data_IF_090952084457
#
_entry.id   IF_090952084457
#
_cell.length_a   1.000
_cell.length_b   1.000
_cell.length_c   1.000
_cell.angle_alpha   90.00
_cell.angle_beta   90.00
_cell.angle_gamma   90.00
#
_symmetry.space_group_name_H-M   'P 1'
#
loop_
_entity.id
_entity.type
_entity.pdbx_description
1 polymer ?
#
# COMPACT_ATOMS: atom_id res chain seq x y z
N UNK A 1 -27.20 14.03 -16.22
CA UNK A 1 -27.79 13.06 -17.37
C UNK A 1 -27.80 11.92 -16.87
N UNK A 2 -28.71 11.54 -16.55
CA UNK A 2 -29.74 9.70 -17.23
C UNK A 2 -28.96 9.57 -18.15
N UNK A 3 -29.32 8.19 -17.95
CA UNK A 3 -29.65 7.28 -18.51
C UNK A 3 -29.62 6.07 -17.56
N UNK A 4 -30.77 5.77 -16.96
CA UNK A 4 -30.95 4.29 -16.87
C UNK A 4 -31.91 3.40 -17.79
N UNK A 5 -31.69 2.60 -18.22
CA UNK A 5 -32.25 1.93 -18.85
C UNK A 5 -33.02 0.92 -18.12
N UNK A 6 -34.71 0.52 -18.06
CA UNK A 6 -35.67 -0.04 -17.81
C UNK A 6 -35.41 -1.48 -18.60
N UNK A 7 -35.28 -2.61 -18.06
CA UNK A 7 -35.68 -4.05 -19.02
C UNK A 7 -36.86 -4.00 -18.30
N UNK A 8 -37.76 -4.24 -19.11
CA UNK A 8 -39.12 -4.91 -19.43
C UNK A 8 -39.16 -6.22 -19.73
N UNK A 9 -39.35 -7.42 -18.95
CA UNK A 9 -39.24 -8.52 -18.89
C UNK A 9 -40.67 -8.69 -19.82
N UNK A 10 -40.40 -9.33 -21.09
CA UNK A 10 -41.64 -10.03 -21.78
C UNK A 10 -41.38 -11.38 -22.04
N UNK A 11 -42.43 -12.43 -20.89
CA UNK A 11 -42.26 -13.82 -21.22
C UNK A 11 -42.99 -14.00 -22.41
N UNK A 12 -41.88 -15.03 -23.33
CA UNK A 12 -42.57 -15.96 -24.74
C UNK A 12 -41.15 -16.73 -24.31
N UNK A 13 -41.52 -17.83 -24.67
CA UNK A 13 -41.56 -19.62 -25.36
C UNK A 13 -39.92 -20.14 -24.98
N UNK A 14 -40.55 -21.12 -24.29
CA UNK A 14 -39.33 -22.27 -24.47
C UNK A 14 -39.52 -22.68 -25.85
N UNK A 15 -38.00 -23.23 -26.00
CA UNK A 15 -37.52 -24.20 -27.18
C UNK A 15 -36.34 -24.06 -27.61
N UNK A 16 -35.45 -24.47 -27.32
CA UNK A 16 -33.88 -24.66 -28.24
C UNK A 16 -33.07 -23.64 -28.14
N UNK A 17 -32.49 -24.02 -26.86
CA UNK A 17 -30.50 -23.22 -26.36
C UNK A 17 -29.90 -24.05 -25.63
N UNK A 18 -29.53 -25.50 -26.62
CA UNK A 18 -28.34 -25.94 -26.13
C UNK A 18 -27.06 -25.64 -26.81
N UNK A 19 -27.46 -24.39 -28.02
CA UNK A 19 -26.06 -24.10 -28.73
C UNK A 19 -25.44 -22.41 -28.51
N UNK A 20 -26.05 -21.83 -26.89
CA UNK A 20 -25.60 -21.05 -26.74
C UNK A 20 -24.17 -21.23 -25.56
N UNK A 21 -24.47 -22.25 -25.06
CA UNK A 21 -23.08 -22.69 -23.78
C UNK A 21 -21.73 -23.09 -24.38
N UNK A 22 -21.82 -23.47 -25.64
CA UNK A 22 -20.48 -23.44 -26.47
C UNK A 22 -20.36 -21.80 -26.58
N UNK A 23 -20.53 -20.90 -26.82
CA UNK A 23 -19.83 -19.43 -27.25
C UNK A 23 -19.76 -19.12 -25.67
N UNK A 24 -20.88 -18.69 -24.65
CA UNK A 24 -20.43 -18.32 -23.16
C UNK A 24 -19.39 -18.89 -22.70
N UNK A 25 -18.82 -20.98 -23.14
CA UNK A 25 -17.73 -20.88 -22.43
C UNK A 25 -16.21 -20.71 -23.57
N UNK A 26 -16.46 -20.54 -24.69
CA UNK A 26 -15.31 -20.22 -25.07
C UNK A 26 -15.02 -18.64 -25.16
N UNK A 27 -15.93 -17.52 -24.55
CA UNK A 27 -15.84 -16.54 -24.22
C UNK A 27 -14.79 -15.85 -22.61
N UNK A 28 -15.49 -16.91 -21.73
CA UNK A 28 -14.79 -17.09 -20.62
C UNK A 28 -13.54 -18.20 -20.93
N UNK A 29 -13.09 -18.46 -21.30
CA UNK A 29 -11.77 -18.97 -21.87
C UNK A 29 -10.93 -18.27 -22.37
N UNK A 30 -11.41 -17.07 -23.41
CA UNK A 30 -10.14 -16.21 -24.09
C UNK A 30 -10.27 -14.90 -22.89
N UNK A 31 -11.16 -14.71 -21.86
CA UNK A 31 -11.07 -13.86 -21.08
C UNK A 31 -9.90 -13.98 -19.74
N UNK A 32 -10.24 -15.59 -19.62
CA UNK A 32 -8.71 -16.28 -18.70
C UNK A 32 -7.82 -15.89 -19.17
N UNK A 33 -7.44 -16.40 -20.84
CA UNK A 33 -6.75 -16.86 -21.02
C UNK A 33 -5.71 -15.18 -21.47
N UNK A 34 -6.55 -13.83 -21.88
CA UNK A 34 -5.96 -12.55 -21.72
C UNK A 34 -5.42 -12.15 -20.48
N UNK A 35 -6.21 -12.32 -19.45
CA UNK A 35 -6.05 -12.38 -17.76
C UNK A 35 -4.73 -12.91 -17.43
N UNK A 36 -4.51 -13.89 -17.75
CA UNK A 36 -3.70 -14.78 -17.51
C UNK A 36 -2.49 -14.32 -18.11
N UNK A 37 -2.18 -14.01 -19.38
CA UNK A 37 -1.29 -13.26 -20.17
C UNK A 37 -0.96 -11.81 -20.06
N UNK A 38 -2.01 -11.05 -19.64
CA UNK A 38 -1.93 -9.93 -19.29
C UNK A 38 -0.88 -9.91 -17.68
N UNK A 39 -1.41 -10.69 -16.55
CA UNK A 39 -0.40 -10.84 -15.75
C UNK A 39 1.53 -11.61 -15.91
N UNK A 40 1.31 -12.54 -16.53
CA UNK A 40 2.44 -13.04 -16.75
C UNK A 40 3.21 -12.10 -17.57
N UNK A 41 3.05 -10.85 -18.69
CA UNK A 41 3.59 -10.05 -19.08
C UNK A 41 4.20 -8.63 -17.91
N UNK A 42 3.18 -8.76 -17.04
CA UNK A 42 3.49 -7.64 -15.78
C UNK A 42 4.24 -8.89 -14.72
N UNK A 43 4.37 -9.64 -14.33
CA UNK A 43 5.64 -10.00 -13.87
C UNK A 43 6.42 -10.55 -14.28
N UNK A 44 6.64 -10.54 -15.69
CA UNK A 44 7.62 -10.53 -16.31
C UNK A 44 8.23 -8.95 -16.36
N UNK A 45 7.47 -7.82 -16.93
CA UNK A 45 8.10 -6.68 -16.44
C UNK A 45 9.00 -5.93 -15.05
N UNK A 46 8.00 -6.47 -14.00
CA UNK A 46 9.02 -6.48 -12.45
C UNK A 46 10.12 -7.57 -12.68
N UNK A 47 10.16 -8.83 -12.98
CA UNK A 47 11.43 -9.46 -12.89
C UNK A 47 12.54 -8.83 -13.36
N UNK A 48 12.17 -8.12 -14.44
CA UNK A 48 13.13 -7.44 -15.36
C UNK A 48 13.58 -6.04 -14.73
N UNK A 49 12.62 -5.46 -13.84
CA UNK A 49 12.95 -4.17 -13.06
C UNK A 49 13.67 -4.53 -11.70
N UNK A 50 13.79 -5.89 -11.21
CA UNK A 50 14.06 -6.48 -10.08
C UNK A 50 15.95 -7.07 -10.53
N UNK A 51 15.78 -7.54 -11.60
CA UNK A 51 16.87 -7.81 -12.23
C UNK A 51 17.63 -7.06 -12.58
N UNK A 52 17.53 -5.58 -13.12
CA UNK A 52 18.46 -3.71 -13.61
C UNK A 52 18.49 -3.48 -12.06
N UNK A 53 17.72 -3.55 -11.29
CA UNK A 53 17.93 -2.58 -9.86
C UNK A 53 19.30 -3.18 -9.28
N UNK A 54 19.19 -4.74 -9.10
CA UNK A 54 20.31 -5.85 -8.73
C UNK A 54 21.31 -5.54 -9.30
N UNK A 55 21.45 -5.47 -10.73
CA UNK A 55 22.60 -5.16 -11.55
C UNK A 55 23.38 -3.45 -11.06
N UNK A 56 22.61 -2.64 -10.83
CA UNK A 56 23.02 -1.67 -10.41
C UNK A 56 24.02 -1.61 -8.78
N UNK A 57 22.66 -2.31 -8.09
CA UNK A 57 24.13 -2.85 -6.93
C UNK A 57 25.31 -3.23 -6.81
N UNK A 58 25.03 -4.58 -7.73
CA UNK A 58 26.52 -5.22 -7.82
C UNK A 58 27.92 -3.63 -8.21
N UNK A 59 27.20 -3.44 -9.38
CA UNK A 59 28.48 -1.92 -10.02
C UNK A 59 28.61 -0.89 -8.80
N UNK A 60 27.70 -0.77 -7.99
CA UNK A 60 27.87 0.45 -6.79
C UNK A 60 28.71 -0.85 -6.08
N UNK A 61 28.66 -1.94 -5.38
CA UNK A 61 29.25 -2.39 -4.64
C UNK A 61 30.91 -2.69 -5.17
N UNK A 62 30.80 -3.04 -6.41
CA UNK A 62 32.03 -3.38 -7.42
C UNK A 62 33.13 -2.11 -7.04
N UNK A 63 32.47 -0.81 -7.45
CA UNK A 63 33.00 1.13 -7.03
C UNK A 63 33.15 0.90 -5.58
N UNK A 64 32.57 0.51 -4.85
CA UNK A 64 33.11 0.75 -2.93
C UNK A 64 34.18 -0.27 -2.61
N UNK A 65 34.56 -1.56 -3.70
CA UNK A 65 35.72 -2.10 -3.48
C UNK A 65 36.72 -1.81 -3.80
N UNK A 66 36.57 -1.03 -5.12
CA UNK A 66 38.09 -0.53 -5.90
C UNK A 66 38.60 0.60 -5.02
N UNK A 67 37.37 1.52 -4.55
CA UNK A 67 37.81 2.83 -3.44
C UNK A 67 38.55 1.67 -2.16
N UNK A 68 38.03 0.63 -1.76
CA UNK A 68 38.94 0.61 -0.98
C UNK A 68 40.11 -0.39 -1.03
N UNK A 69 39.86 -0.69 -2.06
CA UNK A 69 41.59 -1.66 -2.42
C UNK A 69 42.49 -0.03 -2.78
N UNK A 70 42.31 1.01 -3.52
CA UNK A 70 43.00 2.09 -3.59
C UNK A 70 43.10 2.92 -2.04
N UNK A 71 42.54 3.44 -1.21
CA UNK A 71 42.56 3.70 -0.25
C UNK A 71 43.91 2.43 0.83
N UNK A 72 43.94 0.92 0.38
CA UNK A 72 44.72 0.05 0.74
C UNK A 72 45.85 -0.08 0.34
N UNK A 73 46.04 0.69 -0.86
CA UNK A 73 47.45 0.05 -1.64
C UNK A 73 48.22 2.25 -1.10
N UNK A 74 47.14 3.27 -0.92
CA UNK A 74 47.54 4.06 -0.31
C UNK A 74 48.02 3.92 1.13
N UNK A 75 47.72 3.29 2.30
CA UNK A 75 48.66 3.20 3.47
C UNK A 75 49.59 2.15 3.25
N UNK A 76 49.76 1.81 2.01
CA UNK A 76 51.38 0.90 2.27
C UNK A 76 52.60 1.76 1.86
N UNK A 77 52.72 2.60 1.22
CA UNK A 77 53.80 4.05 0.70
C UNK A 77 53.82 4.40 2.05
N UNK A 78 55.63 4.00 2.15
CA UNK A 78 56.15 4.72 3.39
C UNK A 78 56.28 6.38 3.37
N UNK A 79 55.75 7.15 4.61
CA UNK A 79 55.18 8.80 4.65
C UNK A 79 57.14 9.17 4.25
N UNK A 80 56.59 10.26 3.15
CA UNK A 80 57.64 11.19 2.92
C UNK A 80 57.63 12.38 4.06
N UNK A 81 59.50 12.66 4.77
CA UNK A 81 59.36 13.60 5.67
C UNK A 81 58.75 15.10 5.42
N UNK A 82 57.78 15.38 6.26
CA UNK A 82 57.26 16.58 6.24
C UNK A 82 58.13 17.92 6.17
N UNK A 83 58.35 19.01 5.47
CA UNK A 83 59.46 20.17 6.18
C UNK A 83 58.98 20.56 7.04
N UNK A 84 60.11 21.31 8.01
CA UNK A 84 60.20 21.78 9.07
C UNK A 84 59.19 23.42 9.46
N UNK A 85 58.10 23.29 9.09
CA UNK A 85 57.71 24.24 9.34
C UNK A 85 57.75 25.35 10.97
N UNK A 86 58.79 26.34 11.49
CA UNK A 86 59.00 26.99 12.42
C UNK A 86 57.57 27.27 12.98
N UNK A 87 57.02 27.30 14.00
CA UNK A 87 55.93 27.48 14.60
C UNK A 87 56.08 28.91 15.42
N UNK A 88 55.45 29.77 15.55
CA UNK A 88 54.98 31.05 16.26
C UNK A 88 53.64 31.40 15.76
N UNK A 89 52.86 30.85 16.68
CA UNK A 89 51.61 31.60 17.30
C UNK A 89 51.62 32.70 17.68
N UNK A 90 50.62 33.59 17.34
CA UNK A 90 49.13 33.48 18.40
C UNK A 90 48.46 34.66 17.73
N UNK A 91 47.08 33.58 18.08
CA UNK A 91 45.66 34.42 18.66
C UNK A 91 45.10 35.30 17.44
N UNK A 92 43.77 34.67 17.44
CA UNK A 92 42.48 34.44 16.47
C UNK A 92 41.53 36.12 16.63
N UNK A 93 41.23 37.05 16.42
CA UNK A 93 40.28 38.12 16.43
C UNK A 93 38.90 37.90 15.19
N UNK A 94 38.10 37.21 15.21
CA UNK A 94 36.81 37.80 14.35
C UNK A 94 36.47 39.22 14.14
N UNK A 95 36.72 39.43 12.83
CA UNK A 95 35.64 40.95 12.47
C UNK A 95 35.05 40.49 11.43
N UNK A 96 33.43 40.99 11.52
CA UNK A 96 32.33 40.57 10.42
C UNK A 96 32.38 41.49 9.45
N UNK A 97 32.05 40.88 7.54
CA UNK A 97 32.18 41.42 6.95
C UNK A 97 30.55 42.58 6.88
N UNK A 98 31.37 43.71 7.03
CA UNK A 98 29.47 44.52 6.21
C UNK A 98 30.32 45.30 4.85
N UNK A 99 29.55 45.27 4.21
CA UNK A 99 29.68 46.18 2.49
C UNK A 99 29.92 47.74 2.91
N UNK A 100 30.82 48.15 1.87
CA UNK A 100 30.52 49.57 1.41
C UNK A 100 31.33 49.94 0.34
N UNK A 101 30.73 49.89 -0.81
CA UNK A 101 30.72 50.92 -1.88
C UNK A 101 31.14 51.62 -2.20
N UNK A 102 32.44 52.33 -2.92
CA UNK A 102 32.58 53.36 -3.22
C UNK A 102 33.75 53.16 -4.62
N UNK A 103 33.93 54.30 -5.89
CA UNK A 103 34.02 53.98 -7.32
C UNK A 103 35.40 53.84 -7.02
N UNK A 104 35.78 52.91 -7.79
CA UNK A 104 37.29 52.92 -8.70
C UNK A 104 37.01 54.00 -9.59
N UNK A 105 37.41 55.27 -9.65
CA UNK A 105 37.90 56.00 -10.62
C UNK A 105 39.38 55.84 -11.29
N UNK A 106 39.09 55.88 -12.78
CA UNK A 106 40.17 55.62 -12.92
C UNK A 106 40.67 57.14 -13.10
N UNK A 107 41.89 57.23 -12.67
CA UNK A 107 42.55 58.84 -13.13
C UNK A 107 44.00 57.65 -13.91
N UNK A 108 43.73 57.94 -15.08
CA UNK A 108 45.09 57.91 -16.37
C UNK A 108 46.24 59.25 -15.89
N UNK A 109 46.76 58.84 -15.61
CA UNK A 109 47.82 59.85 -15.23
C UNK A 109 49.22 59.39 -16.33
N UNK A 110 49.57 60.05 -17.12
CA UNK A 110 50.57 60.22 -18.17
C UNK A 110 51.96 59.90 -17.59
N UNK A 111 52.38 58.66 -17.95
CA UNK A 111 54.23 58.53 -18.03
C UNK A 111 54.72 60.06 -18.37
N UNK A 112 55.58 60.79 -17.58
CA UNK A 112 56.16 62.29 -18.05
C UNK A 112 57.57 61.68 -18.47
N UNK A 113 58.15 61.62 -19.81
CA UNK A 113 59.47 61.31 -20.29
C UNK A 113 60.46 62.58 -19.36
N UNK A 114 60.98 61.69 -18.43
CA UNK A 114 62.25 62.21 -18.13
C UNK A 114 63.21 62.93 -18.99
N UNK A 115 62.86 63.87 -19.45
CA UNK A 115 64.44 64.20 -20.81
C UNK A 115 65.03 64.48 -19.83
N UNK A 116 66.43 64.31 -20.46
CA UNK A 116 67.39 64.42 -19.54
C UNK A 116 68.08 66.13 -20.07
N UNK A 117 68.43 67.47 -19.34
CA UNK A 117 68.96 67.96 -19.80
C UNK A 117 70.56 67.95 -19.28
N UNK A 118 70.98 67.60 -20.20
CA UNK A 118 72.77 67.85 -19.94
C UNK A 118 72.98 69.01 -20.07
N UNK A 119 72.89 69.52 -18.91
CA UNK A 119 73.37 70.95 -18.53
C UNK A 119 74.94 71.19 -18.95
N UNK A 120 75.48 71.90 -20.14
CA UNK A 120 76.64 72.50 -20.13
C UNK A 120 77.73 72.38 -19.00
N UNK A 121 78.44 71.16 -19.16
CA UNK A 121 79.94 71.25 -18.50
C UNK A 121 80.47 72.76 -19.77
N UNK A 122 80.50 74.43 -19.40
CA UNK A 122 81.16 75.22 -19.92
C UNK A 122 82.49 74.70 -19.31
N UNK A 123 83.12 73.85 -20.09
CA UNK A 123 84.49 74.02 -20.62
C UNK A 123 85.35 75.41 -20.67
N UNK A 124 85.59 76.43 -19.73
CA UNK A 124 86.85 77.20 -20.04
C UNK A 124 88.02 76.83 -20.34
N UNK A 125 87.98 77.67 -21.41
CA UNK A 125 89.30 77.02 -22.30
C UNK A 125 90.08 78.37 -21.25
N UNK A 126 91.25 77.66 -20.80
CA UNK A 126 92.48 78.36 -20.02
C UNK A 126 92.78 79.72 -21.16
N UNK A 127 92.56 80.97 -20.76
CA UNK A 127 93.36 81.81 -21.60
C UNK A 127 94.43 82.15 -20.84
N UNK A 128 95.19 81.50 -22.18
CA UNK A 128 97.05 81.14 -21.91
C UNK A 128 97.66 82.51 -22.91
N UNK A 129 96.85 83.79 -23.06
CA UNK A 129 97.99 84.55 -24.04
C UNK A 129 98.36 85.32 -22.90
N UNK A 130 97.85 85.79 -21.74
CA UNK A 130 97.94 86.92 -20.56
C UNK A 130 99.26 86.53 -19.88
N UNK A 131 99.58 85.35 -19.44
CA UNK A 131 100.63 84.85 -18.43
C UNK A 131 101.92 84.80 -19.49
N UNK A 132 102.12 84.53 -20.31
CA UNK A 132 103.16 84.25 -21.27
C UNK A 132 103.76 86.39 -21.70
N UNK A 133 102.92 86.74 -22.08
CA UNK A 133 103.03 88.34 -22.61
C UNK A 133 103.81 89.36 -21.15
N UNK A 134 103.32 88.76 -19.74
CA UNK A 134 104.31 89.36 -19.02
C UNK A 134 105.33 88.92 -18.81
N UNK A 135 105.65 87.77 -18.89
CA UNK A 135 107.11 87.34 -18.78
C UNK A 135 108.23 87.36 -20.04
N UNK A 136 107.51 88.06 -21.03
CA UNK A 136 108.47 88.25 -21.76
C UNK A 136 108.36 90.20 -21.68
N UNK A 137 107.68 90.71 -20.92
CA UNK A 137 108.12 92.06 -21.03
C UNK A 137 108.71 92.53 -19.98
N UNK A 138 109.15 91.38 -18.91
CA UNK A 138 109.80 91.61 -17.93
C UNK A 138 111.31 91.12 -18.41
N UNK A 139 112.12 90.22 -19.29
CA UNK A 139 112.97 90.02 -19.31
C UNK A 139 113.63 91.02 -20.69
N UNK A 140 113.34 91.99 -21.45
CA UNK A 140 113.45 93.35 -22.35
C UNK A 140 114.97 94.40 -21.56
N UNK A 141 114.01 94.11 -20.45
CA UNK A 141 114.66 95.51 -19.66
C UNK A 141 115.59 95.74 -18.28
N UNK A 142 116.67 94.66 -18.17
CA UNK A 142 118.09 94.92 -17.38
C UNK A 142 119.58 93.95 -17.75
N UNK A 143 120.10 94.57 -17.57
CA UNK A 143 121.42 94.11 -17.93
C UNK A 143 122.40 92.67 -17.56
N UNK A 144 123.03 92.06 -17.80
CA UNK A 144 124.24 91.67 -18.16
C UNK A 144 124.57 90.23 -16.66
N UNK A 145 124.03 90.42 -16.12
CA UNK A 145 124.48 89.08 -14.87
C UNK A 145 123.20 88.64 -14.32
N UNK A 146 121.99 89.21 -15.01
CA UNK A 146 120.71 88.56 -14.58
C UNK A 146 119.55 87.54 -15.20
N UNK A 147 120.38 87.61 -16.67
CA UNK A 147 119.88 86.51 -17.33
C UNK A 147 119.87 85.39 -17.34
N UNK A 148 120.54 84.62 -17.02
CA UNK A 148 121.27 83.52 -16.13
C UNK A 148 119.97 82.83 -15.30
N UNK A 149 119.88 83.91 -14.31
CA UNK A 149 119.05 83.83 -13.32
C UNK A 149 117.47 83.83 -13.52
N UNK A 150 117.02 84.67 -14.69
CA UNK A 150 115.61 84.41 -15.06
C UNK A 150 115.38 83.37 -16.12
N UNK A 151 116.12 82.81 -17.05
CA UNK A 151 116.39 81.99 -17.56
C UNK A 151 115.96 81.07 -17.05
N UNK A 152 116.68 80.57 -15.80
CA UNK A 152 116.56 79.92 -14.41
C UNK A 152 115.65 79.80 -13.87
N UNK A 153 115.02 80.90 -13.97
CA UNK A 153 113.47 80.97 -12.74
C UNK A 153 112.56 80.42 -14.26
N UNK A 154 112.26 80.71 -15.61
CA UNK A 154 111.72 80.70 -16.33
C UNK A 154 111.71 79.37 -16.95
N UNK A 155 112.76 78.55 -16.85
CA UNK A 155 112.87 77.50 -17.12
C UNK A 155 112.55 76.38 -15.80
N UNK A 156 112.45 76.71 -14.76
CA UNK A 156 111.98 76.03 -13.41
C UNK A 156 110.36 76.46 -13.44
N UNK A 157 109.91 77.21 -13.97
CA UNK A 157 108.62 77.85 -14.34
C UNK A 157 108.02 77.18 -14.94
N UNK A 158 108.64 76.69 -16.19
CA UNK A 158 108.58 75.48 -17.41
C UNK A 158 108.40 74.13 -16.89
N UNK A 159 109.46 73.97 -16.34
CA UNK A 159 109.58 72.26 -15.37
C UNK A 159 108.26 72.45 -14.82
N UNK A 160 107.94 73.06 -13.60
CA UNK A 160 107.07 72.78 -12.45
C UNK A 160 105.71 72.94 -13.34
N UNK A 161 105.84 74.02 -14.74
CA UNK A 161 103.94 73.72 -15.56
C UNK A 161 104.09 72.36 -16.53
N UNK A 162 105.29 71.66 -16.46
CA UNK A 162 105.15 70.52 -17.48
C UNK A 162 104.44 69.52 -16.14
N UNK A 163 105.32 69.57 -14.89
CA UNK A 163 105.05 68.67 -13.35
C UNK A 163 103.67 68.96 -13.22
N UNK A 164 103.03 70.00 -13.60
CA UNK A 164 101.73 70.32 -13.14
C UNK A 164 100.79 69.22 -14.32
N UNK A 165 100.96 69.77 -15.73
CA UNK A 165 100.18 69.19 -16.58
C UNK A 165 100.17 67.54 -16.69
N UNK A 166 101.31 67.08 -16.26
CA UNK A 166 101.32 65.38 -15.82
C UNK A 166 100.62 65.33 -14.42
N UNK A 167 100.93 65.96 -13.32
CA UNK A 167 100.11 65.61 -12.61
C UNK A 167 98.34 65.80 -12.92
N UNK A 168 98.08 67.16 -13.22
CA UNK A 168 96.63 66.85 -14.13
C UNK A 168 96.20 66.20 -14.95
N UNK A 169 96.93 65.55 -15.85
CA UNK A 169 96.74 64.50 -16.45
C UNK A 169 96.33 62.93 -16.79
N UNK A 170 97.26 62.93 -15.17
CA UNK A 170 97.27 61.71 -14.33
C UNK A 170 95.90 61.75 -13.56
N UNK A 171 95.50 62.72 -12.67
CA UNK A 171 94.20 62.78 -12.12
C UNK A 171 93.17 62.48 -13.01
N UNK A 172 93.35 63.34 -14.11
CA UNK A 172 92.04 62.85 -15.02
C UNK A 172 92.32 61.67 -16.15
N UNK A 173 92.99 60.64 -15.78
CA UNK A 173 92.93 59.55 -16.33
C UNK A 173 92.61 58.53 -15.19
N UNK A 174 93.01 59.05 -14.02
CA UNK A 174 92.41 58.21 -12.54
C UNK A 174 90.80 58.29 -12.46
N UNK A 175 90.32 59.62 -12.63
CA UNK A 175 88.97 60.21 -12.94
C UNK A 175 87.96 58.59 -13.91
N UNK A 176 89.13 59.38 -15.60
CA UNK A 176 88.44 58.34 -16.02
C UNK A 176 88.47 56.83 -15.84
N UNK A 177 89.45 56.21 -15.15
CA UNK A 177 89.84 54.91 -14.99
C UNK A 177 88.46 54.46 -13.84
N UNK A 178 88.14 55.63 -12.75
CA UNK A 178 87.25 55.71 -12.00
C UNK A 178 85.87 55.48 -12.61
N UNK A 179 85.07 56.35 -12.93
CA UNK A 179 83.42 56.19 -13.66
C UNK A 179 83.81 55.18 -15.21
N UNK A 180 85.18 54.75 -15.59
CA UNK A 180 84.83 53.07 -16.51
C UNK A 180 84.15 52.27 -15.34
N UNK A 181 84.77 52.53 -14.55
CA UNK A 181 84.63 51.17 -13.33
C UNK A 181 83.36 51.34 -12.69
N UNK A 182 82.75 52.71 -12.42
CA UNK A 182 81.59 52.70 -11.81
C UNK A 182 80.14 52.28 -12.98
N UNK A 183 80.60 52.88 -14.64
CA UNK A 183 79.68 52.44 -15.46
C UNK A 183 79.86 51.08 -15.97
N UNK A 184 80.77 50.27 -15.70
CA UNK A 184 81.05 48.55 -15.70
C UNK A 184 79.75 47.84 -14.88
N UNK A 185 80.16 48.45 -13.57
CA UNK A 185 79.19 48.30 -12.24
C UNK A 185 77.81 48.53 -12.80
N UNK A 186 76.99 49.77 -12.74
CA UNK A 186 75.97 50.10 -12.94
C UNK A 186 75.78 50.01 -14.33
N UNK A 187 76.56 49.35 -14.92
CA UNK A 187 75.71 48.49 -16.44
C UNK A 187 75.63 46.45 -15.93
N UNK A 188 76.20 46.21 -15.02
CA UNK A 188 75.77 44.71 -14.65
C UNK A 188 75.09 44.79 -13.21
N UNK A 189 74.37 46.23 -12.84
CA UNK A 189 73.47 46.16 -12.08
C UNK A 189 72.06 46.16 -12.39
N UNK A 190 72.32 46.89 -13.63
CA UNK A 190 71.28 47.03 -14.47
C UNK A 190 70.65 45.83 -15.34
N UNK A 191 71.71 44.74 -15.60
CA UNK A 191 70.85 43.72 -16.03
C UNK A 191 70.70 42.93 -15.08
N UNK A 192 71.37 42.99 -14.20
CA UNK A 192 70.64 41.79 -12.79
C UNK A 192 69.42 42.39 -12.64
N UNK A 193 69.18 43.83 -12.21
CA UNK A 193 67.51 43.85 -12.21
C UNK A 193 66.87 43.20 -13.57
N UNK A 194 67.02 43.97 -14.99
CA UNK A 194 66.27 43.79 -15.66
C UNK A 194 66.06 41.71 -15.69
N UNK A 195 66.73 41.02 -15.36
CA UNK A 195 66.51 39.79 -15.32
C UNK A 195 65.88 39.54 -13.96
N UNK A 196 65.81 39.75 -13.02
CA UNK A 196 65.41 40.00 -11.96
C UNK A 196 63.52 40.81 -12.06
N UNK A 197 63.75 41.46 -13.08
CA UNK A 197 62.03 41.86 -13.37
C UNK A 197 61.69 40.53 -14.54
N UNK A 198 62.31 40.66 -15.68
CA UNK A 198 62.07 39.42 -16.36
C UNK A 198 61.52 37.81 -15.67
N UNK A 199 61.71 37.71 -14.65
CA UNK A 199 61.88 36.42 -13.30
C UNK A 199 60.64 36.89 -12.69
N UNK A 200 60.32 37.81 -12.68
CA UNK A 200 59.52 38.98 -11.78
C UNK A 200 57.62 39.00 -12.05
N UNK A 201 58.23 38.96 -13.66
CA UNK A 201 57.34 39.22 -14.64
C UNK A 201 56.35 37.69 -14.67
N UNK A 202 57.51 37.16 -15.19
CA UNK A 202 56.91 35.64 -14.98
C UNK A 202 56.17 34.85 -14.06
N UNK A 203 56.89 35.20 -13.31
CA UNK A 203 56.11 34.44 -11.65
C UNK A 203 54.65 35.24 -11.62
N UNK A 204 54.87 36.83 -12.18
CA UNK A 204 53.14 37.36 -11.95
C UNK A 204 52.22 36.39 -12.95
N UNK A 205 52.65 36.43 -13.98
CA UNK A 205 51.51 35.98 -15.06
C UNK A 205 51.37 34.37 -15.42
N UNK A 206 52.40 33.42 -14.07
CA UNK A 206 52.11 31.96 -13.53
C UNK A 206 50.89 32.17 -13.20
N UNK A 207 51.25 33.12 -11.79
CA UNK A 207 50.26 33.23 -10.59
C UNK A 207 48.65 34.02 -11.18
N UNK A 208 48.69 34.58 -12.40
CA UNK A 208 47.77 35.43 -12.75
C UNK A 208 46.79 34.30 -13.55
N UNK A 209 47.44 32.94 -14.21
CA UNK A 209 47.20 31.98 -15.20
C UNK A 209 46.57 31.13 -13.57
N UNK A 210 47.31 30.47 -12.80
CA UNK A 210 46.55 29.99 -11.18
C UNK A 210 44.89 30.35 -11.34
N UNK A 211 45.74 32.03 -10.72
CA UNK A 211 44.24 32.04 -10.04
C UNK A 211 43.37 32.51 -11.36
N UNK A 212 43.13 31.91 -12.29
CA UNK A 212 42.13 31.85 -13.15
C UNK A 212 41.65 30.78 -13.36
N UNK A 213 42.53 29.83 -13.23
CA UNK A 213 42.11 28.48 -13.66
C UNK A 213 41.18 27.94 -11.47
N UNK A 214 42.04 28.65 -10.61
CA UNK A 214 41.28 28.51 -9.47
C UNK A 214 40.16 29.15 -9.32
N UNK A 215 39.65 30.49 -10.37
CA UNK A 215 38.31 30.94 -10.26
C UNK A 215 37.40 30.54 -11.01
N UNK A 216 38.10 29.10 -12.37
CA UNK A 216 37.16 28.08 -12.62
C UNK A 216 36.12 27.47 -11.87
N UNK A 217 37.65 26.86 -11.25
CA UNK A 217 37.07 25.58 -10.35
C UNK A 217 35.84 25.92 -9.30
N UNK A 218 35.72 27.16 -8.39
CA UNK A 218 35.19 27.63 -7.97
C UNK A 218 33.89 28.14 -8.28
N UNK A 219 33.57 28.31 -9.82
CA UNK A 219 32.44 28.50 -10.16
C UNK A 219 31.97 27.04 -10.58
N UNK A 220 32.93 25.81 -10.91
CA UNK A 220 31.98 24.42 -10.81
C UNK A 220 31.96 23.93 -9.79
N UNK A 221 32.68 24.30 -8.89
CA UNK A 221 32.10 23.65 -7.28
C UNK A 221 30.66 24.68 -7.35
N UNK A 222 30.30 26.06 -7.23
CA UNK A 222 29.47 26.65 -6.90
C UNK A 222 27.88 25.73 -7.59
N UNK A 223 28.11 25.82 -9.14
CA UNK A 223 26.98 25.06 -9.97
C UNK A 223 26.64 24.07 -8.78
N UNK A 224 27.95 22.81 -8.83
CA UNK A 224 27.84 21.67 -7.94
C UNK A 224 26.78 21.63 -6.77
N UNK A 225 27.52 22.48 -5.99
CA UNK A 225 26.95 22.53 -4.91
C UNK A 225 25.26 23.41 -4.75
N UNK A 226 24.94 23.86 -5.62
CA UNK A 226 23.53 24.86 -6.30
C UNK A 226 22.41 23.91 -6.44
N UNK A 227 23.37 22.46 -7.31
CA UNK A 227 22.80 21.24 -8.00
C UNK A 227 22.28 20.34 -6.89
N UNK A 228 23.37 20.49 -5.98
CA UNK A 228 23.00 19.22 -4.92
C UNK A 228 21.94 20.05 -3.37
N UNK A 229 22.10 21.20 -3.71
CA UNK A 229 21.34 21.50 -2.94
C UNK A 229 19.72 21.41 -3.26
N UNK A 230 19.48 22.00 -4.97
CA UNK A 230 18.05 21.55 -5.76
C UNK A 230 17.69 20.10 -5.49
N UNK A 231 18.45 19.07 -5.24
CA UNK A 231 18.59 17.73 -5.16
C UNK A 231 18.38 17.48 -3.88
N UNK A 232 18.63 17.90 -2.27
CA UNK A 232 17.92 17.56 -1.31
C UNK A 232 16.63 17.99 -1.13
N UNK A 233 16.71 18.99 -1.30
CA UNK A 233 15.21 19.93 -1.19
C UNK A 233 14.46 18.97 -1.77
N UNK A 234 14.53 18.66 -3.21
CA UNK A 234 13.34 17.60 -3.99
C UNK A 234 13.31 16.21 -3.83
N UNK A 235 14.24 15.80 -2.73
CA UNK A 235 14.62 14.58 -1.42
C UNK A 235 13.41 15.09 -0.18
N UNK A 236 13.74 15.94 0.40
CA UNK A 236 12.99 16.42 1.29
C UNK A 236 11.89 16.36 1.37
N UNK A 237 11.29 17.06 -0.07
CA UNK A 237 9.61 17.36 -0.26
C UNK A 237 8.83 15.89 -0.43
N UNK A 238 9.93 14.60 -1.24
CA UNK A 238 9.51 13.22 -1.40
C UNK A 238 9.74 12.73 -0.18
N UNK A 239 10.18 13.38 0.37
CA UNK A 239 10.23 12.22 1.60
C UNK A 239 8.70 13.01 2.90
N UNK A 240 8.62 14.10 2.55
CA UNK A 240 7.39 14.77 3.00
C UNK A 240 6.19 13.54 2.67
N UNK A 241 6.15 13.90 1.65
CA UNK A 241 4.78 12.75 0.46
C UNK A 241 4.68 11.25 1.02
N UNK A 242 5.89 10.97 0.59
CA UNK A 242 5.92 9.17 1.74
C UNK A 242 5.03 9.63 3.04
N UNK A 243 5.79 10.36 4.12
CA UNK A 243 5.40 10.71 5.16
C UNK A 243 4.04 10.85 5.49
N UNK A 244 3.39 11.62 4.42
CA UNK A 244 2.08 11.94 4.81
C UNK A 244 1.36 10.83 3.68
N UNK A 245 1.26 10.07 2.95
CA UNK A 245 0.66 9.03 2.53
C UNK A 245 0.91 7.51 3.46
N UNK A 246 1.99 7.66 4.10
CA UNK A 246 2.37 6.39 5.04
C UNK A 246 0.98 6.65 6.13
N UNK A 247 1.12 8.14 6.96
CA UNK A 247 -0.04 8.11 7.89
C UNK A 247 -1.06 8.00 7.49
N UNK A 248 -1.85 8.52 6.13
CA UNK A 248 -2.99 8.06 5.97
C UNK A 248 -2.95 6.63 5.69
N UNK A 249 -2.30 5.76 4.91
CA UNK A 249 -2.40 4.13 5.13
C UNK A 249 -2.41 3.92 6.16
N UNK A 250 -2.00 4.03 6.98
CA UNK A 250 -1.86 3.72 8.86
C UNK A 250 -3.43 4.36 9.03
N UNK A 251 -3.57 4.84 9.17
CA UNK A 251 -5.45 5.36 9.51
C UNK A 251 -6.02 4.48 8.91
N UNK A 252 -6.01 3.93 7.44
CA UNK A 252 -7.23 3.75 6.54
C UNK A 252 -6.90 1.90 7.57
N UNK A 253 -6.01 1.46 7.15
CA UNK A 253 -5.42 -0.05 7.87
C UNK A 253 -6.31 0.05 9.93
N UNK A 254 -6.21 1.29 10.31
CA UNK A 254 -7.10 1.01 11.86
C UNK A 254 -8.15 1.39 11.83
N UNK A 255 -9.03 2.02 10.42
CA UNK A 255 -10.65 1.95 10.64
C UNK A 255 -11.00 0.68 9.94
N UNK A 256 -9.85 -0.02 9.44
CA UNK A 256 -10.42 -1.78 8.75
C UNK A 256 -10.44 -2.46 9.21
N UNK A 257 -9.45 -2.30 10.71
CA UNK A 257 -8.97 -3.38 11.38
C UNK A 257 -10.30 -2.82 13.05
N UNK A 258 -11.14 -1.74 12.65
CA UNK A 258 -12.29 -1.44 13.86
C UNK A 258 -13.27 -2.14 12.92
N UNK A 259 -13.96 -2.32 11.83
CA UNK A 259 -14.50 -2.69 11.06
C UNK A 259 -14.55 -4.47 11.29
N UNK A 260 -13.50 -4.90 11.04
CA UNK A 260 -13.19 -6.17 11.57
C UNK A 260 -13.65 -6.47 12.61
N UNK A 261 -13.58 -6.17 13.50
CA UNK A 261 -13.80 -6.00 15.03
C UNK A 261 -15.54 -6.24 15.12
N UNK A 262 -16.07 -5.48 14.67
CA UNK A 262 -17.13 -4.99 14.97
C UNK A 262 -17.92 -6.37 14.01
N UNK A 263 -17.33 -6.72 12.60
CA UNK A 263 -18.03 -7.65 12.33
C UNK A 263 -17.67 -8.92 13.01
N UNK A 264 -16.80 -9.51 13.55
CA UNK A 264 -16.65 -10.18 14.15
C UNK A 264 -17.33 -10.68 15.19
N UNK A 265 -17.86 -9.50 16.25
CA UNK A 265 -18.55 -9.31 17.33
C UNK A 265 -20.17 -9.66 16.99
N UNK A 266 -20.50 -9.00 16.19
CA UNK A 266 -21.84 -8.84 14.95
C UNK A 266 -22.30 -10.74 14.74
N UNK A 267 -21.14 -11.45 14.32
CA UNK A 267 -20.83 -12.61 13.58
C UNK A 267 -20.96 -13.62 15.03
N UNK A 268 -20.38 -13.53 16.20
CA UNK A 268 -20.84 -14.00 17.35
C UNK A 268 -21.94 -14.09 18.17
N UNK A 269 -22.26 -12.76 17.87
CA UNK A 269 -23.63 -12.77 18.23
C UNK A 269 -24.93 -13.22 17.89
N UNK A 270 -25.07 -13.21 16.37
CA UNK A 270 -25.67 -14.09 15.42
C UNK A 270 -25.24 -15.74 15.43
N UNK A 271 -24.66 -16.16 15.89
CA UNK A 271 -23.87 -17.35 16.48
C UNK A 271 -24.76 -17.68 17.55
N UNK A 272 -24.83 -17.17 18.58
CA UNK A 272 -25.05 -17.46 19.93
C UNK A 272 -27.17 -17.18 19.43
N UNK A 273 -27.45 -16.75 18.70
CA UNK A 273 -28.95 -16.22 18.48
C UNK A 273 -29.75 -17.96 17.89
N UNK A 274 -28.54 -17.89 16.91
CA UNK A 274 -28.81 -19.64 16.18
C UNK A 274 -28.35 -20.79 16.79
N UNK A 275 -27.95 -20.43 17.99
CA UNK A 275 -27.98 -21.53 18.92
C UNK A 275 -28.93 -21.85 19.90
N UNK A 276 -29.40 -20.57 20.47
CA UNK A 276 -30.82 -20.43 20.79
C UNK A 276 -31.79 -20.94 20.43
N UNK A 277 -31.79 -20.56 19.24
CA UNK A 277 -33.16 -20.63 18.46
C UNK A 277 -32.93 -22.20 18.05
N UNK A 278 -32.01 -23.05 17.66
CA UNK A 278 -31.62 -24.21 17.40
C UNK A 278 -32.47 -25.22 18.86
N UNK A 279 -32.17 -24.89 19.72
CA UNK A 279 -32.54 -25.35 21.22
C UNK A 279 -34.07 -25.52 21.47
N UNK A 280 -34.67 -24.01 20.65
CA UNK A 280 -36.39 -23.89 20.78
C UNK A 280 -37.00 -24.87 20.02
N UNK A 281 -36.61 -24.72 18.51
CA UNK A 281 -36.56 -25.35 17.99
C UNK A 281 -36.46 -27.30 18.28
N UNK A 282 -35.70 -27.47 18.54
CA UNK A 282 -35.74 -29.21 18.95
C UNK A 282 -36.73 -29.04 20.13
N UNK A 283 -36.93 -28.20 20.63
CA UNK A 283 -37.64 -28.65 22.00
C UNK A 283 -39.07 -28.49 21.21
N UNK A 284 -39.25 -27.95 20.77
CA UNK A 284 -41.35 -27.60 19.59
C UNK A 284 -41.25 -29.11 18.99
N UNK A 285 -40.06 -29.67 18.62
CA UNK A 285 -39.91 -30.46 17.90
C UNK A 285 -40.37 -31.93 18.63
N UNK A 286 -39.37 -32.27 20.20
CA UNK A 286 -40.33 -33.04 21.05
C UNK A 286 -41.45 -32.95 21.40
N UNK A 287 -42.06 -31.68 21.41
CA UNK A 287 -43.44 -31.37 22.14
C UNK A 287 -44.19 -31.91 20.98
N UNK A 288 -43.81 -31.54 19.70
CA UNK A 288 -44.88 -31.96 18.37
C UNK A 288 -45.04 -33.32 18.57
N UNK A 289 -43.85 -34.38 18.91
CA UNK A 289 -43.87 -35.66 18.06
C UNK A 289 -44.40 -36.52 19.72
N UNK A 290 -44.87 -35.90 20.93
CA UNK A 290 -45.36 -36.02 22.18
C UNK A 290 -46.58 -36.26 21.72
N UNK A 291 -47.47 -34.82 21.23
CA UNK A 291 -48.80 -34.74 21.04
C UNK A 291 -49.20 -35.75 19.84
N UNK A 292 -48.31 -35.99 18.83
CA UNK A 292 -48.53 -36.90 17.72
C UNK A 292 -49.03 -38.60 18.39
N UNK A 293 -48.32 -38.70 19.51
CA UNK A 293 -48.52 -40.36 19.93
C UNK A 293 -49.13 -39.68 20.67
N UNK A 294 -49.80 -38.58 21.56
CA UNK A 294 -51.10 -39.09 22.22
C UNK A 294 -52.56 -38.47 21.77
N UNK A 295 -52.45 -37.96 20.07
CA UNK A 295 -53.26 -38.33 19.11
C UNK A 295 -53.33 -39.56 18.55
N UNK A 296 -52.47 -40.38 18.44
CA UNK A 296 -52.62 -41.53 18.23
C UNK A 296 -52.73 -43.00 19.12
N UNK A 297 -53.09 -42.55 20.06
CA UNK A 297 -53.19 -43.66 21.44
C UNK A 297 -54.65 -42.51 21.59
N UNK A 298 -55.14 -41.64 21.68
CA UNK A 298 -57.00 -41.49 21.59
C UNK A 298 -57.55 -42.19 20.46
N UNK A 299 -57.10 -41.83 19.13
CA UNK A 299 -57.45 -42.74 18.16
C UNK A 299 -57.73 -44.09 17.97
N UNK A 300 -56.41 -44.94 18.49
CA UNK A 300 -56.08 -46.31 19.20
C UNK A 300 -57.75 -46.38 19.98
N UNK A 301 -57.60 -45.88 21.22
CA UNK A 301 -58.65 -45.88 22.18
C UNK A 301 -60.57 -45.35 21.90
N UNK A 302 -60.39 -44.30 20.54
CA UNK A 302 -61.63 -44.54 20.07
C UNK A 302 -62.32 -45.53 18.92
N UNK A 303 -61.38 -46.55 18.51
CA UNK A 303 -61.16 -47.23 17.58
C UNK A 303 -61.87 -48.82 18.37
N UNK A 304 -61.12 -48.84 19.32
CA UNK A 304 -61.62 -49.92 20.19
C UNK A 304 -63.33 -49.60 20.69
N UNK A 305 -63.34 -48.44 21.21
CA UNK A 305 -64.95 -48.04 21.73
C UNK A 305 -65.69 -48.24 20.32
N UNK A 306 -65.38 -47.77 19.63
CA UNK A 306 -66.27 -48.28 18.13
C UNK A 306 -66.11 -49.51 18.06
N UNK A 307 -65.44 -49.93 17.54
CA UNK A 307 -65.64 -51.96 17.54
C UNK A 307 -66.54 -52.13 18.73
N UNK A 308 -66.50 -52.12 19.89
CA UNK A 308 -67.31 -52.67 20.97
C UNK A 308 -68.45 -52.44 20.79
N UNK A 309 -69.11 -50.91 20.61
CA UNK A 309 -70.16 -49.99 20.18
C UNK A 309 -70.80 -51.07 19.14
N UNK A 310 -69.99 -51.59 17.92
CA UNK A 310 -70.48 -52.67 16.68
C UNK A 310 -70.49 -53.67 17.26
N UNK A 311 -70.05 -54.46 18.07
CA UNK A 311 -69.96 -55.77 18.78
C UNK A 311 -71.78 -55.69 19.83
N UNK A 312 -71.66 -54.60 20.58
CA UNK A 312 -73.56 -54.06 21.33
C UNK A 312 -74.37 -54.14 20.72
N UNK A 313 -74.09 -53.22 19.39
CA UNK A 313 -74.78 -53.51 18.40
C UNK A 313 -75.25 -54.75 17.33
N UNK A 314 -74.40 -55.40 17.54
CA UNK A 314 -74.35 -56.59 16.41
C UNK A 314 -75.20 -57.61 17.93
N UNK A 315 -75.00 -57.95 18.87
CA UNK A 315 -75.52 -58.65 20.00
C UNK A 315 -77.03 -58.05 19.97
N UNK A 316 -77.52 -57.19 19.89
CA UNK A 316 -78.38 -56.58 19.89
C UNK A 316 -79.71 -56.75 18.90
N UNK A 317 -78.97 -56.70 17.75
CA UNK A 317 -79.60 -57.74 16.57
C UNK A 317 -79.80 -59.25 16.21
N UNK A 318 -79.07 -59.76 17.11
CA UNK A 318 -79.06 -60.81 17.71
C UNK A 318 -80.16 -61.44 18.71
N UNK A 319 -80.24 -60.47 19.56
CA UNK A 319 -81.16 -60.88 20.55
C UNK A 319 -82.64 -60.14 20.15
N UNK A 320 -82.64 -59.24 19.67
CA UNK A 320 -83.86 -59.05 18.39
C UNK A 320 -84.55 -59.80 17.86
N UNK A 321 -83.63 -60.93 17.18
CA UNK A 321 -84.33 -62.09 16.36
C UNK A 321 -84.76 -63.10 17.33
N UNK A 322 -83.84 -63.67 18.35
CA UNK A 322 -84.00 -64.29 19.39
C UNK A 322 -85.43 -64.01 19.57
N UNK A 323 -86.00 -62.76 20.22
CA UNK A 323 -87.02 -62.31 20.75
C UNK A 323 -88.07 -62.91 19.80
N UNK A 324 -87.74 -62.36 18.27
CA UNK A 324 -89.01 -62.69 17.24
C UNK A 324 -89.30 -64.14 17.36
N UNK A 325 -88.25 -64.79 17.75
CA UNK A 325 -88.33 -66.35 17.08
C UNK A 325 -88.76 -67.07 18.47
N UNK A 326 -88.85 -66.47 19.83
CA UNK A 326 -89.77 -66.73 20.66
C UNK A 326 -91.31 -66.02 20.73
N UNK A 327 -91.34 -64.83 20.15
CA UNK A 327 -92.79 -64.48 20.12
C UNK A 327 -93.48 -65.49 19.39
N UNK A 328 -92.51 -66.04 17.62
CA UNK A 328 -93.65 -67.09 16.77
C UNK A 328 -94.08 -68.39 17.95
N UNK A 329 -92.75 -69.04 18.27
CA UNK A 329 -93.13 -70.04 19.32
C UNK A 329 -94.16 -69.75 20.52
N UNK A 330 -94.44 -68.73 20.72
CA UNK A 330 -95.39 -68.66 21.95
C UNK A 330 -96.44 -68.59 21.08
N UNK A 331 -96.65 -67.67 20.20
CA UNK A 331 -97.94 -67.50 19.30
C UNK A 331 -98.48 -69.14 18.92
N UNK A 332 -97.64 -69.73 18.17
CA UNK A 332 -97.66 -71.36 18.27
C UNK A 332 -98.33 -72.20 19.13
N UNK A 333 -97.80 -71.99 20.70
CA UNK A 333 -98.32 -72.72 21.85
C UNK A 333 -99.78 -72.22 21.75
N UNK A 334 -99.77 -70.76 22.16
CA UNK A 334 -101.13 -69.78 22.14
C UNK A 334 -102.21 -70.87 21.07
N UNK A 335 -101.70 -70.92 19.80
CA UNK A 335 -102.54 -71.58 18.86
C UNK A 335 -102.98 -73.13 19.07
N UNK A 336 -102.03 -73.86 19.72
CA UNK A 336 -102.34 -74.99 19.84
C UNK A 336 -102.84 -75.25 21.01
N UNK A 337 -102.98 -74.54 22.27
CA UNK A 337 -103.85 -74.59 23.54
C UNK A 337 -105.09 -74.00 23.25
N UNK A 338 -105.53 -73.24 21.87
CA UNK A 338 -106.40 -72.99 21.78
C UNK A 338 -107.37 -74.43 20.73
N UNK A 339 -106.22 -74.69 20.10
CA UNK A 339 -106.89 -76.30 19.43
C UNK A 339 -107.39 -77.14 20.21
N UNK A 340 -106.50 -77.13 21.39
CA UNK A 340 -106.44 -78.12 22.46
C UNK A 340 -108.05 -77.83 22.96
N UNK A 341 -107.99 -76.78 23.19
CA UNK A 341 -109.21 -76.61 24.32
C UNK A 341 -110.76 -76.37 22.93
N UNK A 342 -110.92 -76.05 21.92
CA UNK A 342 -111.23 -76.47 21.02
C UNK A 342 -111.52 -77.74 20.50
N UNK A 343 -110.90 -78.57 20.56
CA UNK A 343 -111.17 -80.27 20.88
C UNK A 343 -111.57 -80.72 21.98
N UNK A 344 -111.26 -80.55 23.12
CA UNK A 344 -111.89 -80.60 24.13
C UNK A 344 -113.36 -80.43 24.50
N UNK A 345 -113.74 -78.93 23.88
CA UNK A 345 -114.84 -78.81 23.86
C UNK A 345 -115.85 -79.72 22.79
N UNK A 346 -115.30 -80.04 21.56
CA UNK A 346 -116.00 -80.68 20.64
C UNK A 346 -116.44 -81.92 21.91
N UNK A 347 -115.10 -83.14 21.77
CA UNK A 347 -115.34 -83.98 22.48
C UNK A 347 -116.10 -83.92 24.13
N UNK A 348 -116.39 -83.03 24.69
CA UNK A 348 -117.11 -82.74 25.59
C UNK A 348 -118.83 -82.82 25.00
N UNK A 349 -118.73 -81.94 23.83
CA UNK A 349 -120.25 -81.79 23.23
C UNK A 349 -120.66 -82.96 22.40
N UNK A 350 -119.72 -84.09 22.04
CA UNK A 350 -119.45 -85.47 21.48
C UNK A 350 -120.01 -86.64 22.78
N UNK A 351 -119.70 -86.42 23.88
CA UNK A 351 -119.98 -86.75 25.25
C UNK A 351 -121.31 -87.08 25.71
N UNK A 352 -121.89 -85.25 25.58
CA UNK A 352 -123.31 -85.11 25.55
C UNK A 352 -124.07 -85.54 24.31
N UNK A 353 -123.80 -85.33 23.30
CA UNK A 353 -124.63 -86.07 22.55
C UNK A 353 -124.90 -87.54 22.40
N UNK A 354 -123.60 -88.19 23.03
CA UNK A 354 -123.68 -89.83 22.92
C UNK A 354 -124.86 -90.33 24.07
N UNK A 355 -124.73 -89.12 25.37
CA UNK A 355 -125.47 -89.58 26.38
C UNK A 355 -126.85 -88.81 26.25
N UNK A 356 -127.57 -88.12 25.38
CA UNK A 356 -128.46 -87.67 24.84
C UNK A 356 -129.09 -88.84 24.08
N UNK A 357 -128.52 -89.38 23.31
CA UNK A 357 -128.48 -90.90 21.95
C UNK A 357 -128.87 -91.70 23.13
N UNK A 358 -128.29 -92.37 23.75
CA UNK A 358 -128.21 -93.42 24.95
C UNK A 358 -129.86 -92.90 25.74
N UNK A 359 -129.79 -92.03 26.07
CA UNK A 359 -131.35 -91.07 27.15
C UNK A 359 -132.44 -91.70 25.97
N UNK A 360 -132.60 -91.12 24.97
CA UNK A 360 -133.37 -91.23 23.73
C UNK A 360 -133.75 -92.80 23.71
N UNK A 361 -132.56 -93.75 23.05
CA UNK A 361 -132.76 -95.08 23.41
C UNK A 361 -133.62 -95.91 24.35
N UNK A 362 -133.08 -95.22 25.45
CA UNK A 362 -133.87 -96.08 26.89
C UNK A 362 -135.27 -95.61 26.73
N UNK A 363 -135.69 -94.21 26.21
CA UNK A 363 -137.16 -93.50 25.67
C UNK A 363 -137.88 -94.55 24.78
N UNK A 364 -137.17 -95.12 24.24
CA UNK A 364 -137.85 -95.75 22.71
C UNK A 364 -137.74 -96.96 23.44
N UNK A 365 -137.13 -97.58 24.28
CA UNK A 365 -137.15 -98.98 25.03
C UNK A 365 -138.50 -99.16 25.89
N UNK A 366 -138.56 -98.24 26.59
CA UNK A 366 -140.01 -97.44 27.15
C UNK A 366 -140.72 -97.63 26.62
N UNK A 367 -140.53 -97.05 25.52
CA UNK A 367 -142.21 -96.87 24.72
C UNK A 367 -142.60 -98.17 24.07
N UNK A 368 -141.38 -99.40 23.91
CA UNK A 368 -141.37 -100.37 23.41
C UNK A 368 -142.53 -101.45 24.92
N UNK A 369 -141.74 -101.40 25.53
CA UNK A 369 -142.26 -101.77 27.03
C UNK A 369 -144.02 -101.54 27.33
N UNK A 370 -143.79 -99.95 26.80
CA UNK A 370 -145.47 -99.35 27.18
C UNK A 370 -146.39 -100.45 26.00
N UNK A 371 -145.74 -99.88 24.77
CA UNK A 371 -146.61 -100.97 24.00
C UNK A 371 -146.83 -102.61 23.77
N UNK A 372 -146.02 -102.77 24.76
CA UNK A 372 -146.12 -104.50 25.46
C UNK A 372 -147.09 -104.61 26.31
N UNK A 373 -147.34 -103.49 27.03
CA UNK A 373 -148.26 -103.32 28.78
C UNK A 373 -149.43 -103.13 27.99
N UNK A 374 -149.61 -102.14 27.21
CA UNK A 374 -150.81 -101.82 26.46
C UNK A 374 -151.71 -102.69 25.41
N UNK A 375 -150.60 -103.74 25.09
CA UNK A 375 -150.88 -104.91 24.23
C UNK A 375 -151.58 -105.93 25.02
N UNK A 376 -150.80 -106.07 26.41
CA UNK A 376 -151.61 -107.30 27.55
C UNK A 376 -152.60 -106.57 28.03
N UNK A 377 -152.75 -105.56 28.52
CA UNK A 377 -154.11 -104.79 28.93
C UNK A 377 -155.30 -105.02 27.66
N UNK A 378 -154.77 -104.71 27.01
CA UNK A 378 -156.16 -105.24 25.39
C UNK A 378 -156.61 -106.83 25.30
N UNK A 379 -155.48 -107.59 26.03
CA UNK A 379 -155.73 -108.84 26.23
C UNK A 379 -156.72 -109.42 27.35
N UNK A 380 -156.34 -108.70 28.21
CA UNK A 380 -157.12 -109.00 29.49
C UNK A 380 -158.40 -108.56 29.40
N UNK A 381 -158.63 -107.59 28.84
CA UNK A 381 -160.02 -107.43 28.13
C UNK A 381 -160.68 -107.71 27.15
N UNK A 382 -160.69 -108.12 26.70
CA UNK A 382 -160.90 -109.24 25.85
C UNK A 382 -161.73 -110.94 26.56
N UNK A 383 -161.29 -111.20 27.95
CA UNK A 383 -161.32 -112.77 27.54
C UNK A 383 -162.13 -112.78 28.89
N UNK A 384 -162.79 -111.55 29.80
CA UNK A 384 -163.83 -111.51 30.98
C UNK A 384 -165.55 -111.38 31.03
N UNK A 385 -165.66 -111.19 29.57
CA UNK A 385 -166.67 -111.39 29.27
C UNK A 385 -167.68 -112.74 28.62
N UNK A 386 -168.00 -114.00 29.33
CA UNK A 386 -168.68 -114.60 28.93
C UNK A 386 -168.30 -115.68 30.23
#
# INVERSE_FOLDING_TARGET
MQQRKRVTIDDYDDDDDDDDEEGVKQEVTDTIEKFVQSRHVQTLKYLRHVIDENRELRLHIEHLKRHQDDRIQQQQQPPSPPPVVVDNSTEVEEISITQEEIPFQREETPIQRIETPISEILIRTPEIPTFYKQLVDKAINTEGEDFESKYHLLNDELNNLKKQHNINREEYQRELDRVDRQNSQLEKDLKTAQQQLTIAQKRANDKQTENQILTSSLSDLRITNETLNSHVNKLEQKNEQIIQSLTLSEQTRLDFESQVRELQQLLQQDRQKLFELNIEYQHNEQQLQISEQDIQSLKDKLNNELDKNQQTIDENELLKENIKYLQIQLQEKIHAEQENNREKQLNSNFKDFVQVKRNLQLCQQENEQLKNEIKKLHIKFANNND
#
